data_IF_232769164681
#
_entry.id   IF_232769164681
#
_cell.length_a   1.000
_cell.length_b   1.000
_cell.length_c   1.000
_cell.angle_alpha   90.00
_cell.angle_beta   90.00
_cell.angle_gamma   90.00
#
_symmetry.space_group_name_H-M   'P 1'
#
loop_
_entity.id
_entity.type
_entity.pdbx_description
1 polymer ?
#
# COMPACT_ATOMS: atom_id res chain seq x y z
N UNK A 1 -11.92 -1.96 -1.44
CA UNK A 1 -11.85 -2.61 0.38
C UNK A 1 -12.74 -3.59 -0.31
N UNK A 2 -12.52 -4.65 0.98
CA UNK A 2 -13.95 -6.12 0.72
C UNK A 2 -14.83 -5.57 1.96
N UNK A 3 -16.53 -5.61 2.14
CA UNK A 3 -17.00 -5.70 3.07
C UNK A 3 -17.77 -6.79 3.14
N UNK A 4 -18.02 -7.49 4.23
CA UNK A 4 -18.27 -8.54 4.75
C UNK A 4 -19.64 -8.48 5.81
N UNK A 5 -20.93 -8.65 5.70
CA UNK A 5 -21.78 -8.40 6.23
C UNK A 5 -22.25 -10.01 6.92
N UNK A 6 -22.54 -9.53 8.46
CA UNK A 6 -22.75 -10.81 9.32
C UNK A 6 -23.67 -10.57 10.27
N UNK A 7 -24.13 -11.81 10.63
CA UNK A 7 -25.32 -11.85 11.79
C UNK A 7 -26.49 -11.22 11.10
N UNK A 8 -26.88 -10.80 10.10
CA UNK A 8 -28.16 -9.60 9.34
C UNK A 8 -29.01 -11.03 9.60
N UNK A 9 -30.00 -10.56 10.17
CA UNK A 9 -31.48 -11.72 10.19
C UNK A 9 -32.77 -10.89 9.21
N UNK A 10 -33.73 -11.73 8.71
CA UNK A 10 -34.44 -11.43 7.68
C UNK A 10 -35.22 -10.26 8.21
N UNK A 11 -35.85 -9.94 9.61
CA UNK A 11 -36.38 -8.94 10.16
C UNK A 11 -35.21 -7.31 10.27
N UNK A 12 -34.00 -7.50 10.08
CA UNK A 12 -33.02 -6.63 9.83
C UNK A 12 -33.14 -5.99 8.84
N UNK A 13 -32.89 -6.86 7.45
CA UNK A 13 -32.74 -6.87 6.34
C UNK A 13 -33.75 -5.76 5.57
N UNK A 14 -34.93 -6.50 6.70
CA UNK A 14 -36.51 -5.76 6.20
C UNK A 14 -36.97 -4.59 6.80
N UNK A 15 -36.02 -4.22 8.13
CA UNK A 15 -36.02 -3.10 8.90
C UNK A 15 -35.72 -1.78 8.18
N UNK A 16 -36.80 -0.64 7.88
CA UNK A 16 -36.42 0.51 7.26
C UNK A 16 -35.58 1.52 7.93
N UNK A 17 -35.04 1.06 9.28
CA UNK A 17 -34.31 1.60 9.98
C UNK A 17 -32.62 1.19 9.34
N UNK A 18 -32.47 0.46 8.93
CA UNK A 18 -31.24 -0.14 7.93
C UNK A 18 -31.21 0.02 6.78
N UNK A 19 -32.25 0.06 5.84
CA UNK A 19 -32.40 -0.06 4.32
C UNK A 19 -31.57 1.50 4.12
N UNK A 20 -31.35 2.41 4.57
CA UNK A 20 -30.53 3.52 3.85
C UNK A 20 -29.14 2.78 3.65
N UNK A 21 -28.47 2.51 4.97
CA UNK A 21 -26.86 2.15 4.90
C UNK A 21 -27.15 0.75 3.88
N UNK A 22 -27.90 -0.42 3.93
CA UNK A 22 -27.68 -1.43 3.22
C UNK A 22 -27.65 -0.70 1.51
N UNK A 23 -28.53 0.15 1.18
CA UNK A 23 -28.91 0.72 -0.35
C UNK A 23 -27.34 1.28 -0.70
N UNK A 24 -26.63 2.20 0.54
CA UNK A 24 -25.28 2.70 0.36
C UNK A 24 -24.79 1.73 -0.09
N UNK A 25 -24.50 0.39 0.88
CA UNK A 25 -23.53 -0.33 0.55
C UNK A 25 -23.64 -1.31 -0.61
N UNK A 26 -24.77 -1.64 -1.16
CA UNK A 26 -25.02 -1.87 -2.62
C UNK A 26 -24.62 -0.81 -3.61
N UNK A 27 -25.12 -0.03 -3.37
CA UNK A 27 -24.10 1.13 -4.40
C UNK A 27 -22.78 1.23 -4.51
N UNK A 28 -22.17 1.28 -3.42
CA UNK A 28 -20.73 1.58 -3.50
C UNK A 28 -19.94 0.25 -4.64
N UNK A 29 -20.87 -1.17 -3.84
CA UNK A 29 -20.44 -1.81 -5.03
C UNK A 29 -20.67 -2.12 -6.44
N UNK A 30 -21.96 -1.49 -6.87
CA UNK A 30 -22.24 -1.04 -8.12
C UNK A 30 -21.78 0.24 -9.05
N UNK A 31 -21.47 0.79 -8.35
CA UNK A 31 -20.27 1.64 -8.50
C UNK A 31 -18.25 1.69 -8.43
N UNK A 32 -18.59 0.17 -8.42
CA UNK A 32 -17.28 -0.62 -8.20
C UNK A 32 -15.80 0.07 -7.05
N UNK A 33 -16.31 0.40 -5.94
CA UNK A 33 -15.71 0.54 -5.14
C UNK A 33 -15.22 0.31 -4.21
N UNK A 34 -16.32 -1.10 -3.53
CA UNK A 34 -16.33 -1.80 -2.72
C UNK A 34 -16.74 -3.10 -3.04
N UNK A 35 -15.71 -4.40 -2.44
CA UNK A 35 -16.44 -5.77 -2.77
C UNK A 35 -17.66 -6.12 -1.83
N UNK A 36 -18.53 -6.61 -2.20
CA UNK A 36 -19.62 -7.14 -0.67
C UNK A 36 -19.78 -8.55 -0.57
N UNK A 37 -19.42 -9.21 0.84
CA UNK A 37 -19.67 -10.40 0.34
C UNK A 37 -20.97 -10.34 1.66
N UNK A 38 -22.00 -11.09 1.54
CA UNK A 38 -22.87 -11.42 2.58
C UNK A 38 -23.42 -13.17 2.33
N UNK A 39 -24.16 -13.49 3.72
CA UNK A 39 -24.68 -14.44 3.48
C UNK A 39 -25.85 -14.55 2.03
N UNK A 40 -26.15 -15.86 1.52
CA UNK A 40 -26.90 -15.80 0.33
C UNK A 40 -28.22 -15.40 0.69
N UNK A 41 -28.88 -15.58 1.54
CA UNK A 41 -30.42 -15.08 2.17
C UNK A 41 -30.09 -13.61 2.52
N UNK A 42 -28.96 -13.14 3.10
CA UNK A 42 -29.27 -11.57 2.95
C UNK A 42 -29.52 -10.69 1.74
N UNK A 43 -28.70 -11.36 0.47
CA UNK A 43 -28.85 -11.00 -0.89
C UNK A 43 -30.45 -11.27 -1.05
N UNK A 44 -31.11 -12.65 -0.76
CA UNK A 44 -32.30 -13.02 -1.21
C UNK A 44 -33.26 -12.38 -0.26
N UNK A 45 -33.35 -11.73 0.57
CA UNK A 45 -34.08 -11.01 1.31
C UNK A 45 -34.31 -9.77 0.88
N UNK A 46 -33.61 -9.04 -0.05
CA UNK A 46 -33.26 -7.44 -0.39
C UNK A 46 -34.45 -8.08 -1.87
N UNK A 47 -33.91 -8.90 -2.60
CA UNK A 47 -34.65 -8.82 -3.75
C UNK A 47 -35.96 -9.48 -3.67
N UNK A 48 -36.07 -10.55 -2.65
CA UNK A 48 -38.05 -10.48 -2.51
C UNK A 48 -38.47 -9.82 -2.01
N UNK A 49 -38.11 -8.92 -1.38
CA UNK A 49 -38.22 -7.83 -0.49
C UNK A 49 -39.97 -7.19 -1.48
N UNK A 50 -40.95 -7.26 -0.38
CA UNK A 50 -42.42 -6.82 -1.31
C UNK A 50 -42.15 -5.41 -1.10
N UNK A 51 -43.37 -4.41 -1.36
CA UNK A 51 -43.69 -3.23 -1.61
C UNK A 51 -42.34 -2.28 -1.74
N UNK A 52 -42.25 -1.06 -1.23
CA UNK A 52 -40.92 0.13 -1.29
C UNK A 52 -40.39 0.22 -0.41
N UNK A 53 -39.61 -1.15 0.06
CA UNK A 53 -38.28 -1.07 1.21
C UNK A 53 -37.04 -0.94 0.61
N UNK A 54 -36.71 -1.21 -0.88
CA UNK A 54 -35.57 -1.30 -1.56
C UNK A 54 -36.16 -0.98 -2.99
N UNK A 55 -35.12 0.19 -3.46
CA UNK A 55 -35.47 0.21 -5.12
C UNK A 55 -35.25 -0.89 -5.68
N UNK A 56 -35.68 -0.56 -7.24
CA UNK A 56 -35.49 -1.59 -8.43
C UNK A 56 -34.44 -1.75 -8.05
N UNK A 57 -33.34 -0.62 -8.26
CA UNK A 57 -31.77 -0.35 -8.77
C UNK A 57 -31.06 -1.29 -7.71
N UNK A 58 -31.43 -1.35 -6.05
CA UNK A 58 -30.94 -1.88 -5.29
C UNK A 58 -31.04 -3.58 -5.21
N UNK A 59 -32.46 -4.04 -5.78
CA UNK A 59 -32.43 -5.44 -6.12
C UNK A 59 -31.48 -6.15 -7.34
N UNK A 60 -31.36 -4.92 -8.19
CA UNK A 60 -30.48 -5.65 -9.15
C UNK A 60 -29.13 -5.94 -8.93
N UNK A 61 -28.13 -4.95 -7.87
CA UNK A 61 -27.37 -4.89 -7.81
C UNK A 61 -26.84 -5.86 -6.13
N UNK A 62 -28.11 -5.94 -5.38
CA UNK A 62 -28.10 -7.80 -4.61
C UNK A 62 -27.87 -8.77 -5.70
N UNK A 63 -28.91 -8.74 -6.40
CA UNK A 63 -28.83 -10.04 -7.52
C UNK A 63 -26.87 -9.63 -7.93
N UNK A 64 -26.33 -8.99 -8.65
CA UNK A 64 -25.37 -9.10 -9.15
C UNK A 64 -24.11 -9.49 -8.33
N UNK A 65 -24.43 -8.89 -6.78
CA UNK A 65 -23.86 -9.25 -6.05
C UNK A 65 -23.48 -10.82 -5.39
N UNK A 66 -24.88 -11.44 -5.22
CA UNK A 66 -25.02 -12.50 -5.30
C UNK A 66 -24.54 -13.90 -6.07
N UNK A 67 -24.45 -13.21 -7.61
CA UNK A 67 -23.82 -14.16 -8.79
C UNK A 67 -22.55 -13.94 -8.86
N UNK A 68 -21.93 -13.29 -7.85
CA UNK A 68 -20.62 -13.40 -7.84
C UNK A 68 -20.09 -13.72 -6.79
N UNK A 69 -20.98 -14.39 -5.24
CA UNK A 69 -20.42 -14.43 -4.21
C UNK A 69 -19.64 -15.62 -3.91
N UNK A 70 -19.58 -16.75 -4.58
CA UNK A 70 -18.30 -17.97 -4.91
C UNK A 70 -16.75 -17.14 -4.90
N UNK A 71 -16.85 -16.37 -5.85
CA UNK A 71 -15.54 -15.36 -6.29
C UNK A 71 -14.96 -14.71 -5.39
N UNK A 72 -16.36 -13.82 -4.82
CA UNK A 72 -15.85 -12.76 -3.81
C UNK A 72 -15.67 -13.27 -2.59
N UNK A 73 -16.06 -14.52 -1.77
CA UNK A 73 -16.06 -15.33 -0.87
C UNK A 73 -14.88 -15.88 -0.67
N UNK A 74 -14.04 -16.27 -1.74
CA UNK A 74 -12.38 -16.62 -1.58
C UNK A 74 -11.50 -15.46 -1.40
N UNK A 75 -11.61 -14.45 -1.77
CA UNK A 75 -10.83 -13.12 -1.81
C UNK A 75 -10.59 -12.74 -0.02
N UNK A 76 -11.86 -13.76 0.86
CA UNK A 76 -11.25 -12.91 2.00
C UNK A 76 -10.09 -13.40 2.58
N UNK A 77 -9.76 -14.33 2.19
CA UNK A 77 -8.01 -15.40 2.74
C UNK A 77 -7.41 -14.68 2.15
N UNK A 78 -7.40 -13.78 0.88
CA UNK A 78 -6.27 -13.07 0.28
C UNK A 78 -6.47 -11.77 0.97
N UNK A 79 -7.29 -11.02 1.60
CA UNK A 79 -7.02 -9.68 1.94
C UNK A 79 -6.08 -9.82 3.47
N UNK A 80 -5.51 -8.76 3.93
CA UNK A 80 -5.05 -7.93 4.83
C UNK A 80 -5.69 -7.58 5.79
N UNK A 81 -6.84 -6.51 4.99
CA UNK A 81 -7.72 -5.77 5.44
C UNK A 81 -9.84 -6.07 4.88
N UNK A 82 -10.02 -5.97 5.53
CA UNK A 82 -11.74 -5.52 5.52
C UNK A 82 -12.16 -4.93 6.41
N UNK A 83 -13.80 -4.82 6.06
CA UNK A 83 -14.64 -4.44 6.58
C UNK A 83 -15.81 -4.80 6.90
N UNK A 84 -16.14 -5.23 8.28
CA UNK A 84 -17.43 -6.21 8.70
C UNK A 84 -18.48 -5.37 9.54
N UNK A 85 -19.19 -5.15 8.43
CA UNK A 85 -21.04 -4.87 9.20
C UNK A 85 -21.24 -5.55 10.04
N UNK A 86 -21.43 -5.75 11.18
CA UNK A 86 -22.01 -6.62 12.27
C UNK A 86 -23.35 -6.21 12.54
N UNK A 87 -24.56 -6.68 11.98
CA UNK A 87 -25.81 -6.38 12.14
C UNK A 87 -26.17 -6.77 13.90
N UNK A 88 -25.25 -7.16 14.93
CA UNK A 88 -25.89 -7.22 16.13
C UNK A 88 -25.37 -5.54 17.00
N UNK A 89 -24.41 -5.04 16.13
CA UNK A 89 -23.93 -3.39 16.56
C UNK A 89 -25.19 -3.05 16.56
N UNK A 90 -26.41 -2.59 16.54
CA UNK A 90 -27.25 -1.27 16.38
C UNK A 90 -27.37 -0.13 15.85
N UNK A 91 -26.38 0.56 16.61
CA UNK A 91 -25.99 2.00 16.15
C UNK A 91 -24.65 1.83 14.90
N UNK A 92 -23.96 3.06 15.27
CA UNK A 92 -22.69 3.52 14.49
C UNK A 92 -21.30 3.67 15.24
N UNK A 93 -21.38 2.39 16.38
CA UNK A 93 -20.23 2.21 16.24
C UNK A 93 -18.88 1.34 15.97
N UNK A 94 -18.19 1.46 15.96
CA UNK A 94 -17.18 0.91 15.73
C UNK A 94 -15.94 0.40 16.47
N UNK A 95 -15.22 -0.63 15.93
CA UNK A 95 -14.01 -1.16 16.82
C UNK A 95 -13.24 -1.70 15.68
N UNK A 96 -11.18 -1.57 16.01
CA UNK A 96 -10.45 -2.20 15.16
C UNK A 96 -10.00 -3.86 15.91
N UNK A 97 -9.58 -4.66 15.45
CA UNK A 97 -9.90 -6.44 15.51
C UNK A 97 -8.18 -6.26 14.99
N UNK A 98 -7.53 -6.74 15.65
CA UNK A 98 -6.16 -7.13 15.30
C UNK A 98 -6.37 -8.82 14.96
N UNK A 99 -5.68 -9.49 13.81
CA UNK A 99 -6.15 -10.46 13.86
C UNK A 99 -4.58 -11.69 13.38
N UNK A 100 -3.65 -10.67 13.90
CA UNK A 100 -1.92 -10.54 13.90
C UNK A 100 -1.81 -10.25 12.38
N UNK A 101 -2.28 -11.54 11.25
CA UNK A 101 -1.60 -11.29 9.98
C UNK A 101 -3.04 -10.18 9.42
N UNK A 102 -4.14 -9.38 9.87
CA UNK A 102 -5.12 -9.35 9.07
C UNK A 102 -5.51 -8.16 10.30
N UNK A 103 -5.90 -7.12 9.73
CA UNK A 103 -6.94 -6.29 10.47
C UNK A 103 -8.49 -6.02 9.78
N UNK A 104 -9.39 -6.29 10.96
CA UNK A 104 -11.18 -6.11 10.71
C UNK A 104 -11.16 -4.71 11.71
N UNK A 105 -11.91 -4.03 10.78
CA UNK A 105 -12.83 -2.97 10.81
C UNK A 105 -14.26 -3.31 11.46
N UNK A 106 -14.93 -3.29 12.34
CA UNK A 106 -15.79 -4.06 12.79
C UNK A 106 -16.83 -2.83 12.68
N UNK A 107 -18.08 -3.02 12.50
CA UNK A 107 -18.82 -1.56 13.02
C UNK A 107 -20.41 -2.40 12.97
N UNK A 108 -21.72 -1.33 12.96
CA UNK A 108 -22.92 -1.70 12.80
C UNK A 108 -23.56 -1.10 11.39
N UNK A 109 -24.92 -1.29 10.90
CA UNK A 109 -24.51 -0.50 9.70
C UNK A 109 -25.10 0.75 9.47
N UNK A 110 -25.82 1.04 10.76
CA UNK A 110 -26.01 2.69 10.66
C UNK A 110 -24.36 3.38 10.60
N UNK A 111 -22.66 2.60 10.79
CA UNK A 111 -21.97 4.09 10.45
C UNK A 111 -22.19 4.11 9.04
N UNK A 112 -22.95 3.25 8.00
CA UNK A 112 -22.87 3.85 6.63
C UNK A 112 -24.30 4.21 6.32
N UNK A 113 -25.03 4.75 7.29
CA UNK A 113 -26.02 5.94 6.94
C UNK A 113 -25.82 6.74 5.97
N UNK A 114 -24.43 7.45 6.43
CA UNK A 114 -23.74 8.60 5.11
C UNK A 114 -23.26 8.23 3.59
N UNK A 115 -23.52 8.11 2.55
CA UNK A 115 -22.85 7.58 1.62
C UNK A 115 -21.56 7.98 1.33
N UNK A 116 -21.06 9.20 1.53
CA UNK A 116 -19.78 9.48 1.80
C UNK A 116 -18.57 8.86 2.83
N UNK A 117 -19.22 7.84 3.31
CA UNK A 117 -18.29 6.92 4.21
C UNK A 117 -17.98 5.46 3.44
N UNK A 118 -18.85 5.10 2.55
CA UNK A 118 -18.20 4.45 1.25
C UNK A 118 -18.31 4.84 -0.11
N UNK A 119 -17.02 6.44 -0.44
CA UNK A 119 -16.74 6.52 -1.30
C UNK A 119 -15.64 5.97 -1.11
N UNK A 120 -14.68 5.33 -2.38
CA UNK A 120 -13.40 4.62 -2.69
C UNK A 120 -12.61 5.55 -1.60
N UNK A 121 -11.70 4.49 -0.94
CA UNK A 121 -10.78 4.49 0.18
C UNK A 121 -10.22 5.37 -0.37
N UNK A 122 -9.63 6.14 1.24
CA UNK A 122 -8.67 7.57 0.89
C UNK A 122 -7.22 6.97 1.69
N UNK A 123 -6.44 6.99 -0.12
CA UNK A 123 -5.30 6.57 0.64
C UNK A 123 -4.25 8.16 0.76
N UNK A 124 -3.46 7.99 1.46
CA UNK A 124 -2.75 8.87 2.05
C UNK A 124 -1.13 8.42 1.86
N UNK A 125 -0.40 9.00 1.13
CA UNK A 125 0.82 8.91 0.52
C UNK A 125 0.95 10.57 1.11
N UNK A 126 2.65 10.76 0.84
CA UNK A 126 3.31 11.78 0.92
C UNK A 126 3.48 12.70 -0.13
N UNK A 127 3.45 11.74 -0.90
CA UNK A 127 3.27 12.13 -2.37
C UNK A 127 2.36 11.67 -3.67
N UNK A 128 1.27 12.03 -3.77
CA UNK A 128 0.68 11.08 -5.29
C UNK A 128 1.08 10.09 -5.94
N UNK A 129 2.53 10.47 -6.38
CA UNK A 129 3.22 9.48 -6.92
C UNK A 129 3.50 8.43 -6.68
N UNK A 130 3.50 7.99 -5.25
CA UNK A 130 3.40 7.15 -4.35
C UNK A 130 2.87 6.15 -4.23
N UNK A 131 1.54 6.85 -4.42
CA UNK A 131 -0.36 5.88 -4.62
C UNK A 131 0.03 4.99 -5.96
N UNK A 132 0.22 5.94 -7.03
CA UNK A 132 0.41 5.52 -8.44
C UNK A 132 1.16 4.40 -8.42
N UNK A 133 2.93 4.56 -7.77
CA UNK A 133 3.14 3.32 -7.57
C UNK A 133 3.13 1.92 -6.43
N UNK A 134 2.50 2.49 -5.99
CA UNK A 134 1.92 1.34 -5.18
C UNK A 134 0.81 0.65 -5.48
N UNK A 135 -0.11 1.25 -6.28
CA UNK A 135 -0.73 0.87 -7.70
C UNK A 135 -0.16 -0.38 -8.41
N UNK A 136 1.03 -0.46 -8.94
CA UNK A 136 1.76 -1.25 -9.52
C UNK A 136 1.95 -2.32 -9.09
N UNK A 137 2.61 -2.01 -7.54
CA UNK A 137 2.77 -3.33 -6.67
C UNK A 137 1.47 -3.97 -6.62
N UNK A 138 0.51 -3.48 -6.10
CA UNK A 138 -1.05 -3.86 -5.59
C UNK A 138 -1.21 -4.85 -6.93
N UNK A 139 -1.21 -4.64 -8.58
CA UNK A 139 -1.24 -5.12 -9.40
C UNK A 139 -0.39 -6.25 -9.71
N UNK A 140 0.67 -6.57 -9.15
CA UNK A 140 2.09 -7.32 -9.25
C UNK A 140 0.86 -8.55 -7.96
N UNK A 141 1.17 -8.20 -7.06
CA UNK A 141 -0.23 -8.76 -6.19
C UNK A 141 -1.20 -9.71 -6.52
N UNK A 142 -2.10 -8.79 -6.96
CA UNK A 142 -3.48 -9.67 -7.95
C UNK A 142 -3.35 -10.33 -8.53
N UNK A 143 -1.86 -10.60 -9.36
CA UNK A 143 -1.89 -11.19 -10.87
C UNK A 143 -1.36 -12.64 -10.13
N UNK A 144 -0.51 -12.28 -8.95
CA UNK A 144 -0.10 -13.90 -8.45
C UNK A 144 -0.75 -14.72 -8.15
N UNK A 145 -1.89 -13.71 -7.01
CA UNK A 145 -3.32 -14.72 -6.67
C UNK A 145 -4.32 -15.09 -6.85
N UNK A 146 -4.04 -14.89 -8.72
CA UNK A 146 -4.96 -14.74 -9.85
C UNK A 146 -6.64 -13.66 -8.93
N UNK A 147 -6.47 -12.73 -8.93
CA UNK A 147 -7.10 -11.12 -8.45
C UNK A 147 -7.37 -10.65 -9.19
N UNK A 148 -7.09 -10.84 -10.58
CA UNK A 148 -7.21 -9.89 -11.49
C UNK A 148 -8.38 -9.73 -12.72
N UNK A 149 -9.34 -10.07 -11.80
CA UNK A 149 -10.94 -10.11 -11.69
C UNK A 149 -11.42 -9.03 -10.83
N UNK A 150 -10.55 -8.54 -10.28
CA UNK A 150 -10.55 -7.13 -9.39
C UNK A 150 -10.03 -5.96 -9.98
N UNK A 151 -10.94 -4.92 -9.92
CA UNK A 151 -10.39 -3.51 -10.06
C UNK A 151 -9.60 -3.38 -8.51
N UNK A 152 -8.52 -1.76 -8.71
CA UNK A 152 -8.14 -1.08 -7.86
C UNK A 152 -8.23 0.24 -7.39
N UNK A 153 -9.24 0.51 -6.79
CA UNK A 153 -10.07 2.05 -7.00
C UNK A 153 -9.47 2.30 -5.98
N UNK A 154 -9.27 3.61 -5.80
CA UNK A 154 -9.09 4.09 -4.38
C UNK A 154 -8.96 6.11 -4.43
N UNK A 155 -9.15 6.87 -3.54
CA UNK A 155 -8.97 8.22 -4.28
C UNK A 155 -7.44 8.15 -3.27
N UNK A 156 -6.58 9.09 -4.31
CA UNK A 156 -5.29 9.64 -3.98
C UNK A 156 -5.55 11.13 -2.83
N UNK A 157 -4.65 11.18 -1.28
CA UNK A 157 -4.62 12.24 -1.03
C UNK A 157 -3.03 12.29 -0.68
N UNK A 158 -2.72 13.92 -1.22
CA UNK A 158 -1.79 14.43 -1.08
C UNK A 158 -1.31 14.83 0.27
N UNK A 159 -0.38 13.98 0.94
CA UNK A 159 -0.19 14.34 3.00
C UNK A 159 1.28 15.05 2.46
N UNK A 160 2.01 15.78 1.42
CA UNK A 160 2.73 17.05 1.72
C UNK A 160 4.12 16.53 2.65
N UNK A 161 4.59 15.23 2.27
CA UNK A 161 5.77 15.28 3.34
C UNK A 161 5.25 15.47 5.13
N UNK A 162 5.77 16.54 5.54
CA UNK A 162 5.84 16.63 6.98
C UNK A 162 4.33 16.73 7.36
N UNK A 163 3.43 17.20 6.49
CA UNK A 163 2.30 17.50 6.51
C UNK A 163 1.01 16.38 6.23
N UNK A 164 1.87 14.91 6.22
CA UNK A 164 0.54 13.64 5.97
C UNK A 164 -0.14 13.57 7.10
N UNK A 165 0.34 13.73 8.46
CA UNK A 165 -0.19 13.31 9.76
C UNK A 165 -1.48 14.35 9.80
N UNK A 166 -1.53 15.40 9.46
CA UNK A 166 -2.45 16.38 9.61
C UNK A 166 -3.47 16.43 8.60
N UNK A 167 -3.39 15.89 7.70
CA UNK A 167 -4.04 15.16 6.06
C UNK A 167 -4.75 13.87 6.69
N UNK A 168 -3.81 13.06 6.95
CA UNK A 168 -4.81 11.60 7.60
C UNK A 168 -5.84 11.97 8.95
N UNK A 169 -5.38 12.64 9.84
CA UNK A 169 -5.88 12.77 10.97
C UNK A 169 -7.68 13.93 10.68
N UNK A 170 -7.38 14.53 9.60
CA UNK A 170 -8.00 15.46 8.98
C UNK A 170 -9.26 14.34 8.69
N UNK A 171 -8.84 13.40 7.37
CA UNK A 171 -10.13 13.03 6.89
C UNK A 171 -10.31 11.30 7.54
N UNK A 172 -9.71 10.89 8.87
CA UNK A 172 -10.14 10.17 9.74
C UNK A 172 -11.60 10.72 10.86
N UNK A 173 -11.27 12.23 10.83
CA UNK A 173 -11.66 13.30 12.45
C UNK A 173 -13.32 13.68 10.98
N UNK A 174 -13.42 13.42 9.74
CA UNK A 174 -14.54 13.05 8.98
C UNK A 174 -15.09 11.87 8.60
N UNK A 175 -14.97 10.61 9.32
CA UNK A 175 -15.00 9.39 9.46
C UNK A 175 -15.32 9.05 8.14
N UNK A 176 -14.54 9.18 6.94
CA UNK A 176 -13.64 8.84 6.29
C UNK A 176 -12.80 7.86 6.40
N UNK A 177 -12.95 6.36 5.72
CA UNK A 177 -11.83 5.50 5.67
C UNK A 177 -10.68 5.45 4.77
N UNK A 178 -9.54 5.54 5.80
CA UNK A 178 -8.53 5.58 5.40
C UNK A 178 -7.48 4.52 5.48
N UNK A 179 -6.37 4.75 4.68
CA UNK A 179 -5.03 3.70 4.52
C UNK A 179 -3.88 5.20 4.42
N UNK A 180 -3.18 4.87 5.38
CA UNK A 180 -1.95 6.17 5.17
C UNK A 180 -0.58 5.27 4.79
N UNK A 181 0.33 5.00 4.25
CA UNK A 181 1.68 4.72 4.31
C UNK A 181 2.90 5.53 4.14
N UNK A 182 3.39 5.78 4.87
CA UNK A 182 5.31 6.56 5.01
C UNK A 182 5.71 5.16 5.20
N UNK A 183 6.97 5.68 4.56
CA UNK A 183 8.20 5.13 4.71
C UNK A 183 9.19 5.72 5.72
N UNK A 184 10.05 4.88 6.38
CA UNK A 184 10.51 5.27 7.68
C UNK A 184 11.71 6.01 7.61
N UNK A 185 12.49 6.41 6.75
CA UNK A 185 13.62 7.09 6.36
C UNK A 185 14.51 6.99 6.82
N UNK A 186 14.75 5.71 7.31
CA UNK A 186 16.37 5.31 8.13
C UNK A 186 17.24 4.93 7.03
N UNK A 187 18.54 5.24 7.45
CA UNK A 187 19.56 4.94 6.27
C UNK A 187 20.17 3.99 7.09
N UNK A 188 19.80 3.09 7.96
CA UNK A 188 20.55 2.14 9.05
C UNK A 188 19.73 1.13 9.75
N UNK A 189 19.55 0.21 9.42
CA UNK A 189 18.83 -0.80 9.94
C UNK A 189 18.19 -0.67 11.64
N UNK A 190 19.34 -0.16 12.80
CA UNK A 190 18.84 0.27 13.91
C UNK A 190 19.02 1.80 14.01
N UNK A 191 18.86 2.40 12.80
CA UNK A 191 18.17 3.93 13.67
C UNK A 191 17.17 4.15 13.79
N UNK A 192 16.68 5.02 14.33
CA UNK A 192 15.35 5.46 15.04
C UNK A 192 14.49 6.16 14.20
N UNK A 193 13.70 5.43 13.73
CA UNK A 193 12.30 6.01 12.74
C UNK A 193 12.31 7.92 13.13
N UNK A 194 12.70 7.80 11.73
CA UNK A 194 12.96 9.76 11.52
C UNK A 194 11.66 10.13 10.93
N UNK A 195 11.86 11.21 10.49
CA UNK A 195 10.75 12.37 9.88
C UNK A 195 8.98 12.20 10.44
N UNK A 196 8.41 11.94 8.94
CA UNK A 196 7.24 11.61 8.89
C UNK A 196 6.59 10.50 9.62
N UNK A 197 7.00 9.60 9.85
CA UNK A 197 6.85 7.64 10.43
C UNK A 197 6.90 8.21 11.78
N UNK A 198 7.72 8.74 12.76
CA UNK A 198 7.58 8.96 14.25
C UNK A 198 6.22 9.84 14.70
N UNK A 199 5.71 10.73 13.86
CA UNK A 199 4.24 11.03 14.19
C UNK A 199 2.97 10.02 14.34
N UNK A 200 3.85 8.41 13.64
CA UNK A 200 2.87 7.82 13.74
C UNK A 200 3.19 6.35 14.79
N UNK A 201 3.86 6.55 15.30
CA UNK A 201 4.44 5.20 16.00
C UNK A 201 3.76 5.12 17.53
N UNK A 202 2.39 5.75 18.02
CA UNK A 202 1.87 5.72 19.06
C UNK A 202 0.98 4.52 18.93
N UNK A 203 0.24 4.45 17.49
CA UNK A 203 -0.82 3.27 17.02
C UNK A 203 -0.84 3.26 15.64
N UNK A 204 -0.98 2.28 15.11
CA UNK A 204 -1.20 1.87 13.88
C UNK A 204 -2.83 2.16 13.59
N UNK A 205 -3.46 2.37 14.66
CA UNK A 205 -5.24 2.36 13.84
C UNK A 205 -5.58 3.45 14.79
N UNK A 206 -6.46 4.20 14.14
CA UNK A 206 -7.12 5.62 15.08
C UNK A 206 -8.39 6.08 13.94
N UNK A 207 -9.36 5.71 14.84
CA UNK A 207 -10.67 6.24 14.13
C UNK A 207 -11.00 5.00 13.04
N UNK A 208 -11.18 5.75 12.14
CA UNK A 208 -11.61 4.83 11.04
C UNK A 208 -10.51 4.53 9.97
N UNK A 209 -9.17 4.87 10.58
CA UNK A 209 -7.71 4.69 9.53
C UNK A 209 -6.59 3.85 10.19
N UNK A 210 -5.90 3.30 9.19
CA UNK A 210 -5.11 2.62 9.70
C UNK A 210 -3.55 3.20 9.33
N UNK A 211 -2.63 3.15 9.65
CA UNK A 211 -1.43 3.44 9.10
C UNK A 211 -0.05 2.17 8.88
N UNK A 212 0.31 2.11 8.15
CA UNK A 212 1.25 1.55 7.69
C UNK A 212 2.48 1.87 7.20
N UNK A 213 3.56 1.85 8.34
CA UNK A 213 5.30 2.24 8.49
C UNK A 213 6.12 1.31 7.29
N UNK A 214 6.35 1.93 5.99
CA UNK A 214 7.17 1.02 5.46
C UNK A 214 8.47 1.29 6.26
N UNK A 215 9.03 -0.29 6.02
CA UNK A 215 10.49 -0.97 6.40
C UNK A 215 11.67 -0.74 4.73
N UNK A 216 11.56 0.86 4.34
CA UNK A 216 12.44 0.61 3.81
C UNK A 216 12.71 2.77 4.03
N UNK A 217 13.85 3.17 3.28
CA UNK A 217 14.70 4.38 3.58
C UNK A 217 13.73 5.53 2.92
N UNK A 218 12.75 4.85 1.62
CA UNK A 218 12.10 5.46 0.98
C UNK A 218 11.36 4.80 -0.33
N UNK A 219 10.67 4.84 -0.93
CA UNK A 219 9.73 4.67 -1.65
C UNK A 219 10.65 3.99 -3.44
N UNK A 220 11.32 4.76 -3.55
CA UNK A 220 12.62 4.37 -4.71
C UNK A 220 13.52 3.17 -4.03
N UNK A 221 13.22 2.83 -3.00
CA UNK A 221 13.82 1.47 -2.25
C UNK A 221 13.09 -0.01 -2.95
N UNK A 222 11.80 0.35 -3.62
CA UNK A 222 11.36 -0.10 -4.21
C UNK A 222 11.40 -0.67 -5.19
N UNK A 223 11.94 0.09 -5.76
CA UNK A 223 12.02 -0.02 -7.50
C UNK A 223 13.24 -0.89 -7.71
N UNK A 224 13.05 -2.10 -8.96
CA UNK A 224 13.88 -3.15 -9.11
C UNK A 224 15.35 -2.61 -10.05
N UNK A 225 16.44 -2.94 -9.80
CA UNK A 225 17.44 -2.97 -10.51
C UNK A 225 17.18 -2.47 -12.05
N UNK A 226 16.82 -3.64 -12.77
CA UNK A 226 16.63 -3.80 -14.01
C UNK A 226 15.47 -2.78 -14.54
N UNK A 227 14.60 -1.98 -13.47
CA UNK A 227 13.61 -0.62 -14.03
C UNK A 227 14.93 0.50 -13.90
N UNK A 228 15.27 0.56 -12.92
CA UNK A 228 16.30 1.64 -13.17
C UNK A 228 17.27 1.64 -13.55
N UNK A 229 17.73 0.65 -14.25
CA UNK A 229 19.43 1.02 -15.36
C UNK A 229 17.94 1.21 -16.59
N UNK A 230 17.01 0.65 -17.06
CA UNK A 230 16.31 0.82 -18.44
C UNK A 230 15.78 2.56 -18.24
N UNK A 231 14.79 3.46 -17.00
CA UNK A 231 14.84 4.30 -16.77
C UNK A 231 16.71 5.44 -16.93
N UNK A 232 17.52 4.44 -16.29
CA UNK A 232 18.78 5.79 -17.13
C UNK A 232 19.18 5.35 -18.39
N UNK A 233 18.66 4.25 -18.90
CA UNK A 233 19.30 4.12 -20.30
C UNK A 233 18.05 5.40 -21.42
N UNK A 234 17.01 5.48 -21.38
CA UNK A 234 16.04 5.74 -21.74
C UNK A 234 16.12 7.67 -21.64
N UNK A 235 16.79 8.01 -20.32
CA UNK A 235 16.72 9.65 -20.01
C UNK A 235 18.86 9.67 -20.33
N UNK A 236 18.94 8.57 -21.20
CA UNK A 236 20.93 8.56 -21.97
C UNK A 236 21.56 8.91 -20.71
N UNK A 237 21.21 9.19 -19.08
CA UNK A 237 21.82 8.86 -17.97
C UNK A 237 23.13 7.79 -17.78
N UNK A 238 22.87 6.42 -17.97
CA UNK A 238 23.33 5.56 -17.65
C UNK A 238 24.86 5.43 -17.94
N UNK A 239 25.25 6.04 -18.74
CA UNK A 239 26.97 6.43 -19.01
C UNK A 239 27.32 6.77 -18.03
N UNK A 240 26.43 8.00 -17.03
CA UNK A 240 26.85 9.32 -15.94
C UNK A 240 26.72 9.05 -14.59
N UNK A 241 25.77 7.22 -14.59
CA UNK A 241 25.18 6.51 -13.20
C UNK A 241 26.19 4.90 -13.65
N UNK A 242 26.71 4.99 -14.07
CA UNK A 242 27.41 3.69 -14.17
C UNK A 242 28.01 2.95 -13.10
N UNK A 243 29.09 4.12 -12.19
CA UNK A 243 29.66 3.76 -11.37
C UNK A 243 28.65 3.68 -9.71
N UNK A 244 28.00 4.36 -9.88
CA UNK A 244 26.89 4.47 -8.84
C UNK A 244 26.34 3.22 -8.63
N UNK A 245 25.65 2.83 -10.08
CA UNK A 245 24.40 1.41 -10.01
C UNK A 245 25.49 0.28 -9.70
N UNK A 246 26.92 -0.23 -10.28
CA UNK A 246 27.49 -0.88 -10.14
C UNK A 246 28.44 -0.91 -8.67
N UNK A 247 28.24 0.34 -7.97
CA UNK A 247 28.84 0.06 -6.50
C UNK A 247 26.68 -0.47 -6.00
N UNK A 248 26.09 0.30 -5.97
CA UNK A 248 24.93 0.23 -5.26
C UNK A 248 24.42 -1.47 -5.72
N UNK A 249 24.76 -2.12 -7.18
CA UNK A 249 24.61 -3.46 -7.20
C UNK A 249 25.56 -4.13 -6.45
N UNK A 250 26.82 -4.24 -6.59
CA UNK A 250 27.79 -4.91 -5.33
C UNK A 250 27.57 -4.69 -3.95
N UNK A 251 26.87 -3.65 -3.27
CA UNK A 251 26.67 -3.56 -2.14
C UNK A 251 25.64 -4.77 -1.29
N UNK A 252 24.56 -4.53 -2.55
CA UNK A 252 22.81 -5.51 -2.38
C UNK A 252 23.48 -6.85 -2.87
N UNK A 253 24.77 -6.97 -3.72
CA UNK A 253 24.96 -8.70 -3.69
C UNK A 253 25.29 -8.91 -2.86
N UNK A 254 25.50 -8.59 -1.53
CA UNK A 254 26.23 -9.08 -0.30
C UNK A 254 25.64 -8.74 0.48
N UNK A 255 24.46 -7.77 0.67
CA UNK A 255 23.79 -8.15 1.53
C UNK A 255 22.02 -7.66 1.08
N UNK A 256 21.32 -8.25 0.33
CA UNK A 256 20.23 -7.88 -0.17
C UNK A 256 19.42 -6.28 0.53
N UNK A 257 19.54 -6.27 2.01
CA UNK A 257 18.88 -5.45 2.75
C UNK A 257 19.40 -4.27 2.70
N UNK A 258 20.79 -3.81 1.87
CA UNK A 258 21.25 -2.60 1.41
C UNK A 258 20.45 -2.12 0.55
N UNK A 259 19.33 -1.86 0.08
CA UNK A 259 18.74 -2.00 -1.18
C UNK A 259 17.19 -1.05 -0.47
N UNK A 260 17.42 -1.19 1.15
CA UNK A 260 16.65 -0.44 1.80
C UNK A 260 16.71 0.70 2.86
N UNK A 261 18.25 0.87 2.62
CA UNK A 261 18.80 2.00 3.68
C UNK A 261 19.54 2.62 3.02
N UNK A 262 19.71 2.20 1.43
CA UNK A 262 20.39 3.40 0.73
C UNK A 262 19.70 4.71 0.20
N UNK A 263 20.63 5.68 0.00
CA UNK A 263 19.51 7.11 -0.39
C UNK A 263 19.53 6.69 -1.98
N UNK A 264 18.43 6.64 -2.38
CA UNK A 264 18.47 6.15 -3.84
C UNK A 264 18.53 7.69 -4.38
N UNK A 265 17.56 8.55 -4.11
CA UNK A 265 18.09 10.23 -4.11
C UNK A 265 19.24 11.07 -4.40
N UNK A 266 20.20 10.89 -3.17
CA UNK A 266 21.43 11.47 -3.23
C UNK A 266 22.29 10.54 -3.08
N UNK A 267 22.38 9.12 -3.24
CA UNK A 267 23.34 8.02 -2.71
C UNK A 267 24.19 7.68 -2.08
N UNK A 268 25.72 7.66 -1.71
CA UNK A 268 26.56 7.17 -0.83
C UNK A 268 27.55 7.73 -0.80
N UNK A 269 27.26 7.87 0.92
CA UNK A 269 28.90 8.80 1.59
C UNK A 269 29.39 7.63 2.55
N UNK A 270 30.50 7.37 2.40
CA UNK A 270 31.33 6.24 3.18
C UNK A 270 31.24 7.04 4.72
N UNK A 271 31.25 7.90 4.88
CA UNK A 271 31.93 9.20 6.23
C UNK A 271 30.60 8.69 6.68
N UNK A 272 29.18 9.12 6.08
CA UNK A 272 28.03 9.29 6.76
C UNK A 272 27.73 7.71 7.55
N UNK A 273 28.03 6.66 6.26
CA UNK A 273 27.43 5.49 6.43
C UNK A 273 28.59 4.64 7.79
N UNK A 274 30.15 5.46 7.99
CA UNK A 274 30.48 4.98 9.48
C UNK A 274 29.94 5.59 10.39
N UNK A 275 29.34 6.49 10.14
CA UNK A 275 29.06 7.78 11.62
C UNK A 275 27.80 6.86 11.86
N UNK A 276 26.82 6.52 11.28
CA UNK A 276 25.37 5.38 11.38
C UNK A 276 26.42 4.19 12.51
N UNK A 277 26.91 3.40 11.94
CA UNK A 277 27.38 2.47 12.14
C UNK A 277 28.14 2.52 13.74
N UNK A 278 28.95 3.63 13.82
CA UNK A 278 29.57 3.93 15.50
C UNK A 278 28.31 4.45 16.33
N UNK A 279 27.37 4.98 15.43
CA UNK A 279 25.55 5.08 16.53
C UNK A 279 25.07 4.17 16.73
N UNK A 280 24.82 3.16 15.85
CA UNK A 280 24.06 2.31 15.76
C UNK A 280 23.95 1.03 15.70
N UNK A 281 25.44 1.20 15.71
CA UNK A 281 26.24 -0.55 15.57
C UNK A 281 26.80 -1.41 13.91
N UNK A 282 27.69 -1.96 13.98
CA UNK A 282 27.43 -2.80 12.63
C UNK A 282 26.55 -2.75 12.09
N UNK A 283 26.63 -2.32 10.37
CA UNK A 283 25.69 -2.65 9.24
C UNK A 283 26.63 -2.63 8.25
N UNK A 284 27.09 -1.42 7.82
CA UNK A 284 27.70 -1.10 6.59
C UNK A 284 29.56 -1.52 6.68
N UNK A 285 29.83 -0.95 7.78
CA UNK A 285 30.70 -1.88 7.46
C UNK A 285 31.37 -2.95 7.22
N UNK A 286 30.88 -4.18 7.30
CA UNK A 286 31.11 -5.54 7.37
C UNK A 286 30.74 -5.59 5.47
N UNK A 287 29.82 -4.90 5.13
CA UNK A 287 29.43 -5.08 3.52
C UNK A 287 30.84 -4.42 2.81
N UNK A 288 31.03 -3.00 3.43
CA UNK A 288 32.31 -2.44 2.76
C UNK A 288 33.37 -2.88 3.10
N UNK A 289 33.84 -3.85 3.73
CA UNK A 289 34.95 -4.75 4.29
C UNK A 289 34.98 -5.84 3.07
N UNK A 290 33.80 -6.62 2.51
CA UNK A 290 33.92 -7.33 1.69
C UNK A 290 34.55 -6.82 0.37
N UNK A 291 33.74 -5.63 0.34
CA UNK A 291 34.29 -4.96 -1.09
C UNK A 291 35.85 -3.43 -1.48
N UNK A 292 36.81 -4.05 -0.47
CA UNK A 292 37.44 -3.38 0.19
C UNK A 292 38.55 -3.74 -1.10
N UNK A 293 38.83 -5.41 -1.25
CA UNK A 293 39.85 -5.48 -2.16
C UNK A 293 39.80 -4.84 -3.55
N UNK A 294 38.51 -4.40 -3.69
CA UNK A 294 38.41 -3.94 -5.72
C UNK A 294 38.27 -2.32 -5.30
N UNK A 295 37.67 -1.90 -3.71
CA UNK A 295 37.60 -0.14 -3.78
C UNK A 295 38.75 0.58 -3.42
N UNK A 296 39.86 -0.41 -2.65
CA UNK A 296 40.98 0.35 -2.41
C UNK A 296 41.02 1.33 -1.23
N UNK A 297 39.97 1.59 -0.58
CA UNK A 297 40.32 2.25 0.56
C UNK A 297 40.25 2.12 1.89
N UNK A 298 41.72 3.22 2.00
CA UNK A 298 42.10 2.64 3.76
C UNK A 298 40.65 3.35 4.86
N UNK A 299 40.40 4.41 4.54
CA UNK A 299 39.27 4.47 5.31
C UNK A 299 38.17 3.26 5.93
N UNK A 300 37.51 2.39 4.84
CA UNK A 300 36.54 0.96 5.23
C UNK A 300 37.14 0.71 6.19
N UNK A 301 38.61 0.32 6.43
CA UNK A 301 39.23 -0.85 7.58
C UNK A 301 39.28 0.60 9.08
N UNK A 302 38.91 1.84 9.00
CA UNK A 302 38.95 2.95 9.89
C UNK A 302 37.62 3.17 10.68
N UNK A 303 37.52 3.45 12.22
CA UNK A 303 36.28 3.72 12.73
C UNK A 303 35.72 5.55 11.81
N UNK A 304 36.68 5.86 11.52
CA UNK A 304 36.13 7.07 11.12
C UNK A 304 36.57 7.30 9.90
N UNK A 305 36.05 8.38 9.00
CA UNK A 305 36.65 8.60 7.58
C UNK A 305 37.44 10.12 7.75
N UNK A 306 38.04 10.68 7.38
CA UNK A 306 38.27 11.98 7.57
C UNK A 306 38.88 12.92 6.42
N UNK A 307 38.74 12.12 5.02
CA UNK A 307 38.67 12.89 4.28
C UNK A 307 37.73 13.93 3.49
N UNK A 308 37.94 14.95 3.08
CA UNK A 308 37.59 16.02 2.07
C UNK A 308 37.47 16.61 0.68
N UNK A 309 36.78 15.89 -0.07
CA UNK A 309 35.54 14.97 0.03
C UNK A 309 35.58 13.77 0.65
N UNK A 310 34.67 12.66 1.41
CA UNK A 310 34.85 11.48 1.39
C UNK A 310 35.68 10.59 0.53
N UNK A 311 36.33 8.94 1.00
CA UNK A 311 37.18 9.05 -0.15
C UNK A 311 36.31 7.99 -0.94
N UNK A 312 35.22 7.48 -0.44
CA UNK A 312 34.02 6.66 -1.20
C UNK A 312 32.56 7.37 -1.16
N UNK A 313 32.47 8.25 -2.32
CA UNK A 313 31.20 8.81 -2.65
C UNK A 313 30.52 8.89 -4.20
N UNK A 314 29.16 7.93 -4.16
CA UNK A 314 28.75 7.59 -5.63
C UNK A 314 26.95 8.28 -5.57
N UNK A 315 27.09 9.09 -6.34
CA UNK A 315 25.54 10.36 -6.60
C UNK A 315 24.96 8.54 -6.50
N UNK A 316 23.52 9.33 -6.34
CA UNK A 316 22.15 8.75 -6.09
C UNK A 316 21.55 9.18 -7.56
N UNK A 317 20.61 8.14 -7.84
CA UNK A 317 20.02 8.48 -9.08
C UNK A 317 18.72 10.17 -9.12
N UNK A 318 18.53 10.48 -8.31
CA UNK A 318 17.72 11.60 -8.31
C UNK A 318 16.70 11.80 -7.67
N UNK A 319 15.91 12.82 -7.45
CA UNK A 319 14.81 13.24 -6.75
C UNK A 319 13.33 12.81 -8.17
N UNK A 320 13.56 12.37 -9.05
CA UNK A 320 13.27 12.49 -10.64
C UNK A 320 12.67 10.80 -10.28
N UNK A 321 13.67 9.93 -10.20
CA UNK A 321 13.32 8.50 -10.16
C UNK A 321 12.06 7.69 -10.32
N UNK A 322 11.57 8.14 -9.21
CA UNK A 322 10.23 7.24 -8.89
C UNK A 322 9.35 8.17 -10.37
N UNK A 323 9.32 9.42 -10.97
CA UNK A 323 8.53 9.88 -11.24
C UNK A 323 8.38 9.40 -12.81
N UNK A 324 10.29 9.30 -12.87
CA UNK A 324 10.70 8.88 -14.58
C UNK A 324 10.53 7.02 -14.51
N UNK A 325 10.57 6.55 -13.22
CA UNK A 325 9.89 5.15 -13.42
C UNK A 325 8.20 5.07 -14.04
N UNK A 326 7.95 5.45 -12.88
CA UNK A 326 6.00 5.43 -13.70
C UNK A 326 5.63 5.96 -15.19
N UNK A 327 6.39 6.89 -15.34
CA UNK A 327 6.76 7.40 -16.61
C UNK A 327 7.25 6.21 -18.00
N UNK A 328 8.15 5.52 -17.56
CA UNK A 328 8.23 3.96 -18.16
C UNK A 328 7.73 3.26 -18.20
N UNK A 329 6.93 2.91 -17.17
CA UNK A 329 6.08 1.31 -16.73
C UNK A 329 4.73 2.14 -17.75
N UNK A 330 4.24 2.96 -17.67
CA UNK A 330 3.25 3.94 -18.46
C UNK A 330 3.02 3.84 -19.80
N UNK A 331 4.49 4.20 -20.03
CA UNK A 331 4.48 4.12 -21.88
C UNK A 331 5.03 2.71 -22.52
N UNK A 332 4.99 1.95 -21.58
CA UNK A 332 4.72 0.45 -22.19
C UNK A 332 2.92 -0.49 -21.85
N UNK A 333 3.27 -1.67 -21.18
CA UNK A 333 1.68 -1.75 -20.27
C UNK A 333 2.05 -2.20 -19.19
N UNK A 334 1.34 -1.48 -18.13
CA UNK A 334 0.84 -1.61 -17.22
C UNK A 334 0.89 -3.90 -16.76
N UNK A 335 0.14 -4.16 -17.89
CA UNK A 335 -0.35 -5.89 -17.86
C UNK A 335 0.97 -6.81 -17.94
N UNK A 336 1.94 -6.18 -18.83
CA UNK A 336 3.00 -6.72 -19.18
C UNK A 336 4.74 -6.30 -17.89
N UNK A 337 4.32 -5.50 -17.69
CA UNK A 337 5.04 -5.07 -16.69
C UNK A 337 5.51 -5.92 -15.45
N UNK A 338 6.78 -7.37 -15.43
CA UNK A 338 6.66 -8.26 -14.58
C UNK A 338 7.96 -7.93 -14.56
N UNK A 339 8.60 -7.30 -13.54
CA UNK A 339 10.36 -7.12 -13.21
C UNK A 339 10.64 -8.00 -12.70
N UNK A 340 12.21 -8.03 -13.03
CA UNK A 340 12.68 -9.10 -11.99
C UNK A 340 13.11 -8.54 -10.47
N UNK A 341 12.50 -9.38 -9.50
CA UNK A 341 12.69 -9.10 -8.05
C UNK A 341 13.59 -10.25 -7.58
N UNK A 342 14.43 -9.56 -6.35
CA UNK A 342 15.57 -10.22 -5.78
C UNK A 342 14.41 -10.99 -4.45
N UNK A 343 15.14 -11.86 -4.05
CA UNK A 343 13.51 -12.50 -2.87
C UNK A 343 13.30 -11.67 -1.83
N UNK A 344 14.12 -10.66 -1.15
CA UNK A 344 13.78 -9.67 -0.09
C UNK A 344 12.74 -8.70 -0.78
N UNK A 345 12.70 -7.95 -1.90
CA UNK A 345 12.21 -7.21 -2.95
C UNK A 345 11.21 -7.49 -3.30
N UNK A 346 11.18 -9.20 -3.42
CA UNK A 346 9.69 -9.96 -3.59
C UNK A 346 8.90 -9.89 -2.75
N UNK A 347 9.40 -9.93 -1.59
CA UNK A 347 8.63 -10.36 -0.48
C UNK A 347 7.97 -9.14 0.02
N UNK A 348 8.76 -7.69 0.10
CA UNK A 348 7.89 -6.61 0.06
C UNK A 348 7.21 -6.12 -0.66
N UNK A 349 7.27 -6.48 -1.80
CA UNK A 349 6.04 -6.00 -3.02
C UNK A 349 4.92 -7.14 -2.71
N UNK A 350 5.25 -8.28 -2.10
CA UNK A 350 3.87 -9.39 -2.42
C UNK A 350 3.04 -8.96 -1.09
N UNK A 351 4.03 -8.60 0.21
CA UNK A 351 2.88 -8.09 1.43
C UNK A 351 2.61 -6.81 1.46
N UNK A 352 3.61 -5.46 0.56
CA UNK A 352 2.56 -4.23 0.42
C UNK A 352 1.58 -3.98 -0.68
N UNK A 353 1.79 -5.32 -1.74
CA UNK A 353 0.80 -5.50 -2.52
C UNK A 353 -0.46 -5.81 -1.98
N UNK A 354 -0.58 -6.94 -1.43
CA UNK A 354 -1.40 -7.32 -0.22
C UNK A 354 -2.27 -6.58 0.53
N UNK A 355 -1.66 -5.68 1.66
CA UNK A 355 -1.74 -4.38 1.90
C UNK A 355 -2.71 -3.56 1.24
N UNK A 356 -2.00 -2.96 -0.07
CA UNK A 356 -2.94 -1.81 -0.45
C UNK A 356 -3.96 -2.56 -1.41
N UNK A 357 -3.73 -3.76 -2.18
CA UNK A 357 -4.89 -4.17 -2.65
C UNK A 357 -6.60 -4.34 -1.19
N UNK A 358 -5.93 -5.00 -0.58
CA UNK A 358 -7.05 -4.85 0.62
C UNK A 358 -7.77 -3.62 0.83
N UNK A 359 -6.95 -2.54 0.72
CA UNK A 359 -7.56 -1.50 0.84
C UNK A 359 -8.73 -0.63 -0.10
N UNK A 360 -7.92 -1.56 -1.64
CA UNK A 360 -8.36 -0.75 -3.23
C UNK A 360 -9.45 -1.34 -3.86
N UNK A 361 -9.35 -2.91 -3.22
CA UNK A 361 -10.26 -3.96 -4.29
C UNK A 361 -11.38 -3.26 -4.55
N UNK A 362 -12.18 -3.77 -5.48
CA UNK A 362 -13.61 -3.51 -6.27
C UNK A 362 -13.89 -4.55 -7.32
N UNK A 363 -15.28 -4.61 -7.60
CA UNK A 363 -15.77 -5.23 -8.54
C UNK A 363 -15.05 -4.98 -9.86
N UNK A 364 -14.46 -5.41 -10.48
CA UNK A 364 -14.60 -5.59 -12.32
C UNK A 364 -15.48 -5.43 -13.31
N UNK A 365 -15.53 -4.29 -13.60
CA UNK A 365 -16.72 -4.40 -14.92
C UNK A 365 -16.52 -5.33 -15.69
N UNK A 366 -17.50 -6.49 -15.88
CA UNK A 366 -17.71 -7.23 -16.90
C UNK A 366 -18.93 -6.04 -17.80
N UNK A 367 -17.83 -5.86 -18.88
CA UNK A 367 -18.38 -5.07 -19.90
C UNK A 367 -19.61 -5.78 -20.43
N UNK A 368 -20.73 -4.81 -20.26
CA UNK A 368 -22.41 -5.03 -20.20
C UNK A 368 -22.18 -5.51 -22.36
N UNK A 369 -22.36 -6.61 -22.30
CA UNK A 369 -22.87 -7.57 -23.65
C UNK A 369 -24.41 -6.49 -23.85
N UNK A 370 -24.03 -5.41 -24.79
CA UNK A 370 -25.41 -4.68 -24.94
C UNK A 370 -26.13 -5.21 -25.91
#
# INVERSE_FOLDING_TARGET
MLIKIENATKEDVLNKHFTISIENILRSFAEEKHLVIASRDFFKNIIDAQGDIYSTSSKHFASEALSGLLEYNSIINQVSFYVSIDFSILDNSFSWVDLGVRHKFVCGPLFFSDSSQLQKTKIVCENPLDSDFFKIVASFYARKESLSGCSINFNALNGGGGSTKDTFDRTIKNNEIAFCIVDNDKKHPRAPFGGTSAHFLKSKTTRSGLVEILDVHEIESLVPFDTIERVLSDLNLLSKKQDSLDFFKKICSIDESAKFYFDHKKGFDLKTALELDNTHGDYWRPILKELNADLQCECINSDECHCKPSCLTYDGFGDGLLSNTLKYINQGSLRRYNPSLSPQLYDKWYELGKNFFSWSCGPYKKSRLS
#
